data_IF_841965667482
#
_entry.id   IF_841965667482
#
_cell.length_a   1.000
_cell.length_b   1.000
_cell.length_c   1.000
_cell.angle_alpha   90.00
_cell.angle_beta   90.00
_cell.angle_gamma   90.00
#
_symmetry.space_group_name_H-M   'P 1'
#
loop_
_entity.id
_entity.type
_entity.pdbx_description
1 polymer ?
#
# COMPACT_ATOMS: atom_id res chain seq x y z
N UNK A 1 16.94 13.75 4.18
CA UNK A 1 16.15 12.73 4.23
C UNK A 1 17.67 11.64 4.02
N UNK A 2 17.71 10.71 4.90
CA UNK A 2 18.85 10.18 4.82
C UNK A 2 18.08 8.63 4.21
N UNK A 3 18.28 8.58 3.11
CA UNK A 3 17.94 6.94 2.20
C UNK A 3 19.04 6.00 2.80
N UNK A 4 20.29 6.35 3.25
CA UNK A 4 21.30 5.24 3.56
C UNK A 4 20.56 4.12 4.50
N UNK A 5 19.72 4.67 5.34
CA UNK A 5 18.69 3.14 5.84
C UNK A 5 18.15 2.41 5.26
N UNK A 6 17.66 2.63 4.34
CA UNK A 6 17.28 1.49 3.56
C UNK A 6 18.30 1.19 2.11
N UNK A 7 20.04 0.70 2.63
CA UNK A 7 20.71 0.08 2.20
C UNK A 7 20.58 -1.47 2.40
N UNK A 8 20.31 -2.20 1.34
CA UNK A 8 20.24 -3.74 1.45
C UNK A 8 19.35 -3.98 2.44
N UNK A 9 18.14 -3.06 2.43
CA UNK A 9 16.90 -3.41 3.65
C UNK A 9 15.80 -4.24 2.43
N UNK A 10 15.17 -5.55 2.58
CA UNK A 10 14.18 -5.97 1.45
C UNK A 10 13.06 -5.00 2.09
N UNK A 11 12.52 -4.59 1.06
CA UNK A 11 11.15 -3.65 1.47
C UNK A 11 10.40 -4.10 0.14
N UNK A 12 8.90 -4.32 0.42
CA UNK A 12 8.04 -4.64 -0.56
C UNK A 12 7.24 -3.67 -0.73
N UNK A 13 6.62 -3.56 -2.10
CA UNK A 13 6.02 -2.45 -2.60
C UNK A 13 4.53 -2.45 -3.22
N UNK A 14 3.67 -2.75 -2.61
CA UNK A 14 2.66 -2.29 -3.50
C UNK A 14 1.86 -1.42 -4.16
N UNK A 15 1.73 -1.48 -5.61
CA UNK A 15 0.97 -0.35 -6.27
C UNK A 15 2.74 0.26 -6.83
N UNK A 16 3.92 -0.44 -7.05
CA UNK A 16 4.92 0.03 -7.74
C UNK A 16 4.64 0.42 -8.97
N UNK A 17 3.72 0.24 -10.12
CA UNK A 17 3.60 0.47 -11.31
C UNK A 17 2.79 1.61 -11.36
N UNK A 18 2.40 1.95 -10.47
CA UNK A 18 1.61 3.49 -10.45
C UNK A 18 2.68 5.05 -10.52
N UNK A 19 2.42 5.73 -10.10
CA UNK A 19 2.75 6.95 -10.47
C UNK A 19 3.69 7.14 -9.16
N UNK A 20 3.00 7.52 -7.35
CA UNK A 20 3.60 7.29 -6.78
C UNK A 20 4.24 5.82 -6.23
N UNK A 21 3.74 5.05 -6.92
CA UNK A 21 5.26 3.49 -6.48
C UNK A 21 6.01 3.77 -7.07
N UNK A 22 6.38 4.59 -8.28
CA UNK A 22 7.45 4.60 -9.53
C UNK A 22 8.04 5.18 -9.15
N UNK A 23 7.78 6.55 -8.04
CA UNK A 23 9.13 7.86 -7.92
C UNK A 23 9.58 7.08 -6.51
N UNK A 24 8.59 6.07 -5.63
CA UNK A 24 9.28 5.73 -4.36
C UNK A 24 9.84 4.38 -4.41
N UNK A 25 10.06 3.50 -5.69
CA UNK A 25 10.69 2.53 -6.00
C UNK A 25 12.33 2.86 -6.39
N UNK A 26 11.72 4.16 -7.45
CA UNK A 26 13.15 4.86 -7.91
C UNK A 26 14.10 5.45 -6.88
N UNK A 27 13.57 5.98 -5.73
CA UNK A 27 14.25 6.21 -4.55
C UNK A 27 14.92 5.19 -3.87
N UNK A 28 14.41 4.03 -3.72
CA UNK A 28 14.66 2.91 -2.60
C UNK A 28 15.52 2.67 -3.72
N UNK A 29 15.64 2.37 -4.67
CA UNK A 29 16.60 2.04 -5.50
C UNK A 29 17.63 2.21 -5.66
N UNK A 30 17.53 3.71 -5.53
CA UNK A 30 18.66 4.68 -5.95
C UNK A 30 19.50 4.43 -4.21
N UNK A 31 18.54 4.50 -3.39
CA UNK A 31 19.19 4.41 -2.22
C UNK A 31 19.77 3.02 -1.73
N UNK A 32 19.63 1.89 -2.56
CA UNK A 32 20.66 0.26 -2.78
C UNK A 32 19.51 -0.80 -2.09
N UNK A 33 18.01 -0.47 -2.00
CA UNK A 33 17.30 -1.18 -1.57
C UNK A 33 17.24 -2.92 -2.13
N UNK A 34 17.00 -3.28 -1.55
CA UNK A 34 16.48 -4.77 -2.16
C UNK A 34 14.70 -4.70 -2.30
N UNK A 35 14.36 -4.01 -3.72
CA UNK A 35 12.96 -3.67 -3.58
C UNK A 35 11.75 -4.85 -4.53
N UNK A 36 11.22 -5.29 -3.98
CA UNK A 36 10.06 -6.34 -4.65
C UNK A 36 8.47 -5.52 -4.90
N UNK A 37 8.35 -5.09 -6.06
CA UNK A 37 6.97 -4.73 -6.01
C UNK A 37 6.05 -5.36 -6.72
N UNK A 38 5.05 -5.40 -6.08
CA UNK A 38 3.49 -6.33 -6.47
C UNK A 38 2.37 -5.26 -6.85
N UNK A 39 1.89 -5.26 -8.29
CA UNK A 39 0.86 -4.55 -8.25
C UNK A 39 0.06 -5.08 -9.93
N UNK A 40 -0.69 -4.67 -10.63
CA UNK A 40 -1.11 -4.73 -11.94
C UNK A 40 0.04 -4.03 -12.60
N UNK A 41 -0.33 -4.42 -13.98
CA UNK A 41 0.15 -3.72 -15.40
C UNK A 41 0.69 -2.34 -15.22
N UNK A 42 1.48 -1.74 -15.50
CA UNK A 42 0.98 0.23 -15.81
C UNK A 42 0.16 1.19 -16.15
N UNK A 43 -1.04 1.56 -15.76
CA UNK A 43 -2.21 1.89 -16.08
C UNK A 43 -1.84 2.60 -17.60
N UNK A 44 -1.08 3.12 -18.20
CA UNK A 44 -0.82 4.19 -19.12
C UNK A 44 0.65 4.06 -20.44
N UNK A 45 0.36 4.22 -21.15
CA UNK A 45 1.46 4.19 -22.27
C UNK A 45 1.56 5.67 -22.63
N UNK A 46 2.98 6.17 -22.85
CA UNK A 46 3.70 6.13 -21.29
C UNK A 46 3.75 5.76 -20.16
N UNK A 47 4.36 5.31 -18.99
CA UNK A 47 4.32 4.78 -17.80
C UNK A 47 5.69 5.54 -17.05
N UNK A 48 5.56 5.83 -15.75
CA UNK A 48 6.51 6.64 -15.33
C UNK A 48 7.51 5.06 -14.47
N UNK A 49 6.73 3.85 -14.83
CA UNK A 49 7.78 2.84 -14.61
C UNK A 49 9.16 1.85 -15.41
N UNK A 50 8.60 2.33 -16.99
CA UNK A 50 9.46 2.35 -17.51
C UNK A 50 10.45 3.67 -18.17
N UNK A 51 9.58 4.33 -17.82
CA UNK A 51 10.62 5.74 -18.04
C UNK A 51 11.47 5.96 -16.66
N UNK A 52 11.14 5.63 -15.13
CA UNK A 52 12.01 5.60 -14.45
C UNK A 52 13.20 4.71 -14.42
N UNK A 53 13.03 3.53 -15.52
CA UNK A 53 13.65 2.38 -15.34
C UNK A 53 14.08 1.61 -14.55
N UNK A 54 13.19 1.19 -14.15
CA UNK A 54 12.87 -0.03 -13.13
C UNK A 54 13.09 -1.22 -13.15
N UNK A 55 12.51 -1.18 -14.72
CA UNK A 55 12.58 -2.48 -14.92
C UNK A 55 14.33 -3.40 -15.30
N UNK A 56 14.33 -4.38 -14.82
CA UNK A 56 15.33 -4.99 -14.13
C UNK A 56 16.54 -4.64 -13.16
N UNK A 57 15.65 -3.67 -12.67
CA UNK A 57 16.63 -2.93 -11.31
C UNK A 57 15.82 -3.24 -9.99
N UNK A 58 14.61 -3.80 -9.89
CA UNK A 58 14.06 -4.61 -8.93
C UNK A 58 13.32 -5.50 -9.18
N UNK A 59 12.84 -6.55 -8.39
CA UNK A 59 11.59 -7.20 -8.93
C UNK A 59 10.56 -7.09 -9.08
N UNK A 60 9.92 -6.91 -9.96
CA UNK A 60 8.54 -6.41 -10.66
C UNK A 60 7.60 -7.29 -10.86
N UNK A 61 6.65 -7.82 -9.76
CA UNK A 61 6.03 -9.12 -9.87
C UNK A 61 4.09 -8.54 -10.30
N UNK A 62 3.37 -8.93 -11.45
CA UNK A 62 2.74 -8.53 -12.14
C UNK A 62 1.48 -9.26 -10.95
N UNK A 63 0.65 -8.59 -10.25
CA UNK A 63 -0.56 -9.34 -9.68
C UNK A 63 -1.44 -8.39 -9.00
N UNK A 64 -3.07 -8.99 -8.86
CA UNK A 64 -3.68 -8.17 -8.23
C UNK A 64 -3.82 -8.75 -7.21
N UNK A 65 -3.96 -6.95 -5.74
CA UNK A 65 -4.17 -7.78 -4.30
C UNK A 65 -5.10 -8.66 -3.60
N UNK A 66 -6.35 -8.06 -4.82
CA UNK A 66 -7.62 -9.11 -4.21
C UNK A 66 -7.15 -10.79 -4.46
N UNK A 67 -6.00 -11.24 -5.19
CA UNK A 67 -5.48 -12.35 -5.30
C UNK A 67 -4.79 -12.65 -3.89
N UNK A 68 -5.20 -13.29 -3.09
CA UNK A 68 -4.65 -13.44 -1.91
C UNK A 68 -3.51 -14.52 -1.89
N UNK A 69 -3.57 -15.74 -2.91
CA UNK A 69 -2.54 -16.64 -2.84
C UNK A 69 -1.53 -16.11 -3.85
N UNK A 70 -1.73 -15.23 -4.86
CA UNK A 70 -0.70 -14.84 -5.68
C UNK A 70 0.44 -13.94 -4.89
N UNK A 71 -0.46 -12.81 -3.68
CA UNK A 71 0.24 -12.17 -3.10
C UNK A 71 0.73 -12.67 -2.00
N UNK A 72 0.61 -14.14 -1.77
CA UNK A 72 1.47 -14.55 -0.16
C UNK A 72 2.29 -15.47 -1.05
N UNK A 73 2.16 -15.59 -1.99
CA UNK A 73 3.48 -16.33 -2.83
C UNK A 73 4.24 -15.17 -3.30
N UNK A 74 4.21 -14.31 -3.39
CA UNK A 74 5.01 -12.89 -3.64
C UNK A 74 5.86 -12.41 -2.64
N UNK A 75 4.60 -12.26 -1.53
CA UNK A 75 5.12 -12.12 -0.19
C UNK A 75 5.78 -12.92 0.86
N UNK A 76 5.98 -14.34 0.56
CA UNK A 76 6.91 -15.08 0.93
C UNK A 76 8.24 -15.66 0.37
N UNK A 77 8.20 -15.01 -1.28
CA UNK A 77 9.22 -15.01 -1.68
C UNK A 77 10.29 -13.71 -1.73
N UNK A 78 9.81 -12.48 -1.37
CA UNK A 78 10.13 -11.23 -0.88
C UNK A 78 11.03 -11.14 0.51
N UNK A 79 10.43 -11.91 1.25
CA UNK A 79 10.37 -11.74 2.81
C UNK A 79 10.90 -10.69 3.45
N UNK A 80 10.08 -9.47 3.41
CA UNK A 80 10.58 -7.74 3.59
C UNK A 80 10.80 -8.01 4.84
N UNK A 81 11.20 -6.91 5.47
CA UNK A 81 11.75 -6.36 6.47
C UNK A 81 10.72 -5.12 6.71
N UNK A 82 10.73 -4.51 5.52
CA UNK A 82 9.78 -3.43 5.53
C UNK A 82 8.68 -3.63 4.22
N UNK A 83 6.97 -3.01 4.45
CA UNK A 83 6.28 -3.40 3.75
C UNK A 83 5.73 -1.62 3.14
N UNK A 84 5.17 -1.30 2.38
CA UNK A 84 4.94 -0.26 1.80
C UNK A 84 3.75 0.16 0.77
N UNK A 85 2.42 0.16 1.57
CA UNK A 85 1.17 -0.42 0.81
C UNK A 85 0.56 0.89 0.20
N UNK A 86 0.77 0.78 -0.98
CA UNK A 86 0.22 2.06 -1.99
C UNK A 86 -0.92 1.57 -2.96
N UNK A 87 -0.95 -0.02 -3.05
CA UNK A 87 -2.00 -0.15 -4.25
C UNK A 87 -3.60 -0.10 -3.90
N UNK A 88 -3.72 0.60 -5.04
CA UNK A 88 -5.43 1.72 -5.30
C UNK A 88 -5.96 1.51 -6.10
N UNK A 89 -6.95 1.81 -6.72
CA UNK A 89 -7.73 2.37 -7.29
C UNK A 89 -7.87 3.94 -7.09
N UNK A 90 -7.30 5.05 -7.63
CA UNK A 90 -6.57 6.30 -6.99
C UNK A 90 -7.96 7.92 -7.35
N UNK A 91 -8.56 6.97 -8.24
CA UNK A 91 -9.33 8.06 -8.91
C UNK A 91 -10.88 8.24 -8.50
N UNK A 92 -11.73 9.38 -7.50
CA UNK A 92 -12.99 8.94 -7.18
C UNK A 92 -14.13 8.86 -7.88
N UNK A 93 -13.68 9.47 -9.44
CA UNK A 93 -14.95 9.23 -10.67
C UNK A 93 -14.83 7.98 -11.15
N UNK A 94 -14.43 6.84 -10.73
CA UNK A 94 -13.99 5.36 -11.17
C UNK A 94 -14.71 5.15 -10.00
N UNK A 95 -14.62 5.32 -8.70
CA UNK A 95 -14.78 4.82 -7.10
C UNK A 95 -16.80 4.85 -7.58
N UNK A 96 -17.44 5.81 -8.36
CA UNK A 96 -18.75 6.14 -8.34
C UNK A 96 -19.14 4.93 -10.02
N UNK A 97 -18.03 4.99 -11.02
CA UNK A 97 -18.49 3.81 -12.09
C UNK A 97 -18.69 2.30 -11.04
N UNK A 98 -17.51 2.25 -10.12
CA UNK A 98 -17.32 0.42 -10.15
C UNK A 98 -16.84 0.49 -8.23
N UNK A 99 -17.81 1.23 -7.02
CA UNK A 99 -17.74 0.85 -6.18
C UNK A 99 -17.12 -0.31 -5.68
N UNK A 100 -18.23 -1.50 -5.81
CA UNK A 100 -17.32 -2.52 -5.61
C UNK A 100 -15.92 -2.98 -5.80
N UNK A 101 -15.47 -2.66 -7.11
CA UNK A 101 -14.27 -3.10 -7.25
C UNK A 101 -13.08 -2.11 -6.36
N UNK A 102 -13.37 -0.95 -6.22
CA UNK A 102 -13.04 0.19 -4.72
C UNK A 102 -12.88 -0.89 -3.55
N UNK A 103 -13.88 -1.05 -3.26
CA UNK A 103 -13.99 -1.96 -2.05
C UNK A 103 -13.73 -2.97 -2.21
N UNK A 104 -13.68 -3.97 -2.70
CA UNK A 104 -12.89 -5.42 -2.77
C UNK A 104 -10.77 -5.12 -3.18
N UNK A 105 -10.72 -3.68 -3.87
CA UNK A 105 -9.35 -3.48 -3.81
C UNK A 105 -8.75 -2.79 -2.43
N UNK A 106 -9.31 -1.60 -2.08
CA UNK A 106 -8.72 -0.87 -0.70
C UNK A 106 -8.99 -1.36 0.50
N UNK A 107 -10.14 -2.16 0.76
CA UNK A 107 -10.66 -2.75 2.16
C UNK A 107 -9.97 -4.04 1.80
N UNK A 108 -9.85 -4.90 0.99
CA UNK A 108 -10.10 -6.41 1.21
C UNK A 108 -8.35 -6.61 0.71
N UNK A 109 -7.86 -5.83 -0.14
CA UNK A 109 -6.80 -5.53 -0.32
C UNK A 109 -5.64 -5.51 0.43
N UNK A 110 -6.46 -4.59 1.43
CA UNK A 110 -5.40 -4.35 3.01
C UNK A 110 -5.49 -5.20 4.07
N UNK A 111 -6.67 -5.96 3.89
CA UNK A 111 -7.00 -7.07 4.85
C UNK A 111 -5.93 -8.41 3.93
N UNK A 112 -5.90 -8.82 2.66
CA UNK A 112 -5.04 -9.64 2.37
C UNK A 112 -3.65 -9.15 2.80
N UNK A 113 -2.82 -8.20 2.46
CA UNK A 113 -1.73 -7.84 2.65
C UNK A 113 -1.59 -7.90 4.06
N UNK A 114 -1.96 -7.31 5.56
CA UNK A 114 -2.22 -7.66 6.62
C UNK A 114 -2.28 -9.21 7.30
N UNK A 115 -2.54 -10.03 6.33
CA UNK A 115 -3.07 -11.18 6.41
C UNK A 115 -1.25 -12.01 6.17
N UNK A 116 -0.93 -11.32 5.19
CA UNK A 116 0.54 -11.65 4.67
C UNK A 116 1.34 -11.50 5.53
N UNK A 117 0.96 -10.28 6.31
CA UNK A 117 2.39 -9.75 7.21
C UNK A 117 1.79 -10.75 8.60
N UNK A 118 0.30 -10.67 8.84
CA UNK A 118 0.18 -11.56 10.25
C UNK A 118 1.14 -13.25 10.10
N UNK A 119 0.64 -13.42 9.12
CA UNK A 119 0.40 -15.27 8.48
C UNK A 119 2.51 -15.67 8.56
N UNK A 120 3.75 -14.44 7.92
CA UNK A 120 4.52 -14.47 7.71
C UNK A 120 5.47 -15.12 8.65
N UNK A 121 6.33 -16.08 8.04
CA UNK A 121 6.95 -16.64 9.22
C UNK A 121 8.31 -15.85 9.65
N UNK A 122 8.84 -14.70 9.44
CA UNK A 122 9.42 -13.44 9.46
C UNK A 122 8.63 -12.74 9.17
N UNK A 123 7.82 -11.71 10.33
CA UNK A 123 7.11 -10.85 10.02
C UNK A 123 8.19 -9.44 9.95
N UNK A 124 7.56 -8.77 8.76
CA UNK A 124 8.01 -7.67 8.13
C UNK A 124 8.42 -6.11 9.86
N UNK A 125 9.26 -5.89 10.23
CA UNK A 125 9.61 -4.78 11.42
C UNK A 125 8.99 -3.64 11.12
N UNK A 126 8.19 -3.09 9.87
CA UNK A 126 7.36 -1.94 9.55
C UNK A 126 6.72 -2.38 8.44
N UNK A 127 5.14 -1.71 8.66
CA UNK A 127 4.48 -1.66 7.78
C UNK A 127 4.06 0.18 7.75
N UNK A 128 3.79 0.29 6.17
CA UNK A 128 3.22 1.53 6.50
C UNK A 128 1.98 1.72 4.95
N UNK A 129 0.91 1.77 4.92
CA UNK A 129 -0.78 2.05 4.73
C UNK A 129 -0.81 3.43 4.06
N UNK A 130 -0.70 3.58 3.06
CA UNK A 130 -0.65 5.21 2.32
C UNK A 130 -2.31 5.35 2.14
N UNK A 131 -2.91 5.77 3.01
CA UNK A 131 -4.60 6.48 2.56
C UNK A 131 -4.39 7.69 1.77
N UNK A 132 -5.08 8.75 2.45
CA UNK A 132 -6.01 10.32 2.00
C UNK A 132 -6.24 11.13 2.99
N UNK A 133 -6.31 12.44 2.76
CA UNK A 133 -7.09 13.25 3.54
C UNK A 133 -8.21 13.62 3.87
N UNK A 134 -8.20 12.63 2.69
CA UNK A 134 -10.38 12.59 2.70
C UNK A 134 -10.83 11.55 3.91
N UNK A 135 -10.39 10.45 4.12
CA UNK A 135 -10.64 9.30 4.94
C UNK A 135 -11.72 10.30 6.76
N UNK A 136 -11.81 11.48 6.54
CA UNK A 136 -12.03 12.19 7.63
C UNK A 136 -13.64 12.44 7.26
N UNK A 137 -14.34 12.60 8.30
CA UNK A 137 -15.76 12.91 8.30
C UNK A 137 -15.80 14.72 7.69
N UNK A 138 -16.71 14.45 6.79
CA UNK A 138 -16.25 16.89 6.12
C UNK A 138 -16.95 17.52 6.99
N UNK A 139 -16.67 18.75 8.12
CA UNK A 139 -17.35 19.17 8.73
C UNK A 139 -17.11 21.10 7.88
N UNK A 140 -16.83 20.95 6.68
CA UNK A 140 -16.86 22.27 6.07
C UNK A 140 -16.70 23.13 7.03
N UNK A 141 -15.20 23.14 7.95
CA UNK A 141 -15.33 24.16 8.45
C UNK A 141 -13.36 24.43 8.08
N UNK A 142 -13.38 25.70 8.82
CA UNK A 142 -11.44 26.27 8.40
C UNK A 142 -10.58 25.94 9.49
N UNK A 143 -10.83 24.70 9.92
CA UNK A 143 -9.52 24.22 11.22
C UNK A 143 -8.78 22.79 10.23
N UNK A 144 -8.19 22.50 10.28
CA UNK A 144 -7.13 21.16 9.70
C UNK A 144 -7.89 20.10 10.61
N UNK A 145 -7.93 19.02 9.96
CA UNK A 145 -8.69 17.94 10.68
C UNK A 145 -6.98 17.18 11.57
N UNK A 146 -7.45 16.45 12.09
CA UNK A 146 -6.42 15.96 13.41
C UNK A 146 -6.58 14.30 13.48
N UNK A 147 -5.12 13.89 13.90
CA UNK A 147 -5.78 12.31 14.09
C UNK A 147 -6.35 11.49 14.51
N UNK A 148 -7.39 12.14 15.46
CA UNK A 148 -8.02 11.55 16.92
C UNK A 148 -9.96 12.12 16.05
N UNK A 149 -9.98 12.93 14.66
CA UNK A 149 -11.30 13.01 13.98
C UNK A 149 -11.94 11.44 13.61
N UNK A 150 -13.09 11.82 13.50
CA UNK A 150 -13.99 10.85 12.97
C UNK A 150 -13.62 10.47 11.39
N UNK A 151 -13.44 9.24 11.42
CA UNK A 151 -13.26 8.66 10.21
C UNK A 151 -14.66 8.07 9.24
N UNK A 152 -14.80 9.06 8.30
CA UNK A 152 -16.18 8.92 7.68
C UNK A 152 -16.07 9.98 6.02
N UNK A 153 -15.24 9.23 5.23
CA UNK A 153 -15.01 9.64 3.63
C UNK A 153 -16.80 9.63 3.68
N UNK A 154 -16.72 10.36 2.12
CA UNK A 154 -18.26 10.61 1.97
C UNK A 154 -18.50 9.70 0.58
N UNK A 155 -17.70 10.20 -0.30
CA UNK A 155 -17.11 9.56 -1.50
C UNK A 155 -17.01 7.94 -1.14
N UNK A 156 -17.72 6.28 -2.65
CA UNK A 156 -16.85 5.74 -2.55
C UNK A 156 -15.06 5.54 -2.17
N UNK A 157 -13.86 6.07 -2.88
CA UNK A 157 -13.08 5.86 -2.52
C UNK A 157 -12.52 6.87 -1.59
N UNK A 158 -12.85 7.06 -0.31
CA UNK A 158 -12.36 8.34 0.35
C UNK A 158 -13.13 7.43 1.67
N UNK A 159 -14.52 6.90 1.41
CA UNK A 159 -14.51 5.55 2.52
C UNK A 159 -14.11 4.49 2.50
N UNK A 160 -13.67 3.81 1.05
CA UNK A 160 -13.23 2.85 1.48
C UNK A 160 -11.87 2.91 2.21
N UNK A 161 -11.06 4.31 1.73
CA UNK A 161 -9.97 4.56 2.59
C UNK A 161 -9.93 4.82 4.70
N UNK A 162 -10.85 5.14 4.83
CA UNK A 162 -11.56 5.38 5.97
C UNK A 162 -11.77 3.95 6.44
N UNK A 163 -12.23 2.86 5.91
CA UNK A 163 -12.33 1.56 6.31
C UNK A 163 -10.96 0.81 6.05
N UNK A 164 -10.09 1.04 4.93
CA UNK A 164 -8.82 1.02 5.03
C UNK A 164 -8.12 1.03 6.49
N UNK A 165 -8.30 2.88 6.97
CA UNK A 165 -7.63 2.61 8.19
C UNK A 165 -7.90 1.87 9.30
N UNK A 166 -9.16 1.97 9.49
CA UNK A 166 -9.81 1.01 10.18
C UNK A 166 -10.05 -0.25 10.90
N UNK A 167 -9.32 -0.93 9.18
CA UNK A 167 -8.36 -2.38 9.24
C UNK A 167 -7.26 -2.61 9.87
N UNK A 168 -6.38 -1.49 9.21
CA UNK A 168 -4.92 -1.33 10.03
C UNK A 168 -5.06 -1.15 11.28
N UNK A 169 -5.81 -0.15 12.18
CA UNK A 169 -5.69 -0.23 13.28
C UNK A 169 -6.66 -1.57 13.99
N UNK A 170 -6.90 -2.07 13.42
CA UNK A 170 -7.96 -3.15 14.22
C UNK A 170 -6.69 -4.31 14.38
N UNK A 171 -6.25 -4.41 13.09
CA UNK A 171 -4.96 -5.32 12.71
C UNK A 171 -3.80 -5.20 13.64
N UNK A 172 -3.48 -3.60 14.03
CA UNK A 172 -2.56 -3.33 14.93
C UNK A 172 -2.82 -3.78 16.34
N UNK A 173 -3.73 -3.21 16.86
CA UNK A 173 -4.16 -3.61 17.96
C UNK A 173 -4.32 -5.15 18.62
N UNK A 174 -4.58 -6.12 18.00
CA UNK A 174 -5.33 -7.00 17.60
C UNK A 174 -4.15 -8.12 17.81
N UNK A 175 -3.21 -7.70 17.01
CA UNK A 175 -2.55 -8.93 16.48
C UNK A 175 -0.78 -8.16 16.54
N UNK A 176 -0.75 -7.05 16.07
CA UNK A 176 1.08 -6.11 16.33
C UNK A 176 1.67 -5.36 17.07
N UNK A 177 0.28 -5.35 18.38
CA UNK A 177 0.62 -4.59 19.54
C UNK A 177 1.74 -5.47 20.20
N UNK A 178 2.62 -4.81 21.01
CA UNK A 178 3.59 -4.99 21.89
C UNK A 178 3.37 -6.41 22.39
N UNK A 179 4.69 -7.42 21.89
CA UNK A 179 4.74 -8.63 22.60
C UNK A 179 4.41 -9.89 21.72
N UNK A 180 3.37 -9.10 20.70
CA UNK A 180 2.58 -10.74 20.05
C UNK A 180 3.61 -10.71 18.61
N UNK A 181 4.88 -10.85 18.64
CA UNK A 181 5.72 -10.66 17.44
C UNK A 181 7.19 -12.00 17.72
#
# INVERSE_FOLDING_TARGET
MNLEFYCGKRVFVTGHTGFKGSWLCRMLVGAGAVATGYSLEPPTTPNLFSLAGLEGKMTSVIGDIRDFAALTAAFAAARPEIVLHLAAPPIVRDSYKDPRYTYETNVMGTVNLLECVRTAQTPPRSVLNVTTDKVYQNNDWCWGYRENEPLDGFDPYSNSKSCSELVTHSYKNSFFADGCG
#
